data_IF_796193444923
#
_entry.id   IF_796193444923
#
_cell.length_a   1.000
_cell.length_b   1.000
_cell.length_c   1.000
_cell.angle_alpha   90.00
_cell.angle_beta   90.00
_cell.angle_gamma   90.00
#
_symmetry.space_group_name_H-M   'P 1'
#
loop_
_entity.id
_entity.type
_entity.pdbx_description
1 polymer ?
#
# COMPACT_ATOMS: atom_id res chain seq x y z
N UNK A 1 12.82 0.20 -13.55
CA UNK A 1 12.82 -0.38 -11.81
C UNK A 1 14.56 0.44 -11.74
N UNK A 2 15.89 0.24 -12.38
CA UNK A 2 16.97 0.54 -11.95
C UNK A 2 17.02 2.28 -11.47
N UNK A 3 16.47 3.18 -12.23
CA UNK A 3 16.28 4.53 -11.92
C UNK A 3 15.64 5.02 -10.42
N UNK A 4 14.32 4.09 -10.37
CA UNK A 4 13.26 4.39 -9.15
C UNK A 4 14.22 4.01 -8.39
N UNK A 5 14.65 2.36 -7.78
CA UNK A 5 15.66 2.15 -6.75
C UNK A 5 16.78 3.12 -6.31
N UNK A 6 17.18 3.45 -7.24
CA UNK A 6 18.23 4.81 -7.29
C UNK A 6 18.16 5.99 -6.45
N UNK A 7 16.38 6.62 -7.04
CA UNK A 7 15.85 7.86 -6.15
C UNK A 7 15.48 7.19 -4.50
N UNK A 8 14.88 5.94 -4.63
CA UNK A 8 14.49 5.36 -3.12
C UNK A 8 15.65 5.01 -2.29
N UNK A 9 17.00 4.74 -2.67
CA UNK A 9 18.20 5.16 -2.06
C UNK A 9 18.95 6.15 -1.89
N UNK A 10 18.78 6.89 -2.84
CA UNK A 10 19.44 8.83 -2.23
C UNK A 10 18.13 8.84 -1.02
N UNK A 11 16.71 9.50 -0.73
CA UNK A 11 15.92 9.20 0.20
C UNK A 11 16.43 8.91 1.27
N UNK A 12 16.31 7.38 1.35
CA UNK A 12 16.59 6.31 2.49
C UNK A 12 18.11 7.02 2.77
N UNK A 13 19.00 7.13 2.32
CA UNK A 13 20.54 7.56 2.35
C UNK A 13 20.21 8.53 3.29
N UNK A 14 19.47 9.61 3.05
CA UNK A 14 19.26 11.01 3.56
C UNK A 14 19.10 10.82 5.13
N UNK A 15 18.02 9.55 5.43
CA UNK A 15 17.66 9.37 7.16
C UNK A 15 16.05 9.12 6.84
N UNK A 16 15.20 9.22 5.81
CA UNK A 16 13.49 9.25 5.72
C UNK A 16 13.81 8.18 6.79
N UNK A 17 12.40 7.61 7.34
CA UNK A 17 12.20 6.44 7.52
C UNK A 17 11.44 5.14 7.19
N UNK A 18 10.69 5.89 5.68
CA UNK A 18 10.05 5.01 4.93
C UNK A 18 9.54 6.29 3.61
N UNK A 19 8.82 5.24 2.84
CA UNK A 19 8.42 5.60 1.36
C UNK A 19 6.79 5.50 1.45
N UNK A 20 5.87 6.16 1.47
CA UNK A 20 4.82 6.01 0.93
C UNK A 20 4.97 6.09 -0.86
N UNK A 21 4.16 5.05 -0.77
CA UNK A 21 4.19 4.51 -2.53
C UNK A 21 2.72 5.05 -3.17
N UNK A 22 3.31 5.95 -4.13
CA UNK A 22 1.71 7.04 -4.62
C UNK A 22 1.51 6.04 -5.78
N UNK A 23 0.04 6.30 -5.96
CA UNK A 23 -1.07 6.01 -7.10
C UNK A 23 -0.31 4.26 -7.40
N UNK A 24 0.21 3.83 -6.91
CA UNK A 24 0.34 2.23 -6.88
C UNK A 24 -0.61 1.13 -7.73
N UNK A 25 -1.73 1.45 -7.15
CA UNK A 25 -2.63 0.39 -8.37
C UNK A 25 -1.92 0.30 -9.86
N UNK A 26 -1.82 1.75 -10.61
CA UNK A 26 -1.62 1.80 -11.87
C UNK A 26 -0.40 1.64 -12.34
N UNK A 27 0.30 0.86 -11.27
CA UNK A 27 2.33 0.97 -12.00
C UNK A 27 2.35 0.20 -13.24
N UNK A 28 1.13 -0.26 -13.52
CA UNK A 28 1.40 -1.31 -14.66
C UNK A 28 0.51 -1.25 -15.50
N UNK A 29 0.44 -0.58 -16.75
CA UNK A 29 -0.20 -1.26 -18.06
C UNK A 29 -0.20 -2.14 -18.58
N UNK A 30 -1.67 -2.92 -19.13
CA UNK A 30 -1.94 -3.57 -20.23
C UNK A 30 -2.75 -4.08 -20.93
N UNK A 31 -2.99 -3.91 -22.53
CA UNK A 31 -4.18 -4.10 -23.13
C UNK A 31 -5.38 -4.90 -22.65
N UNK A 32 -6.32 -4.79 -23.01
CA UNK A 32 -7.72 -5.56 -23.09
C UNK A 32 -7.80 -5.34 -21.21
N UNK A 33 -7.03 -4.79 -20.08
CA UNK A 33 -7.63 -4.46 -18.69
C UNK A 33 -7.98 -3.16 -17.99
N UNK A 34 -8.27 -2.74 -16.99
CA UNK A 34 -8.51 -1.74 -16.45
C UNK A 34 -7.26 -0.80 -15.83
N UNK A 35 -6.38 -1.72 -16.36
CA UNK A 35 -4.41 -1.49 -15.55
C UNK A 35 -4.50 -0.83 -14.03
N UNK A 36 -4.98 -1.69 -13.71
CA UNK A 36 -5.44 -1.36 -11.87
C UNK A 36 -5.64 -2.90 -11.24
N UNK A 37 -4.29 -2.61 -10.56
CA UNK A 37 -3.96 -3.84 -9.60
C UNK A 37 -3.44 -5.16 -10.28
N UNK A 38 -2.54 -4.80 -11.22
CA UNK A 38 -2.57 -5.93 -12.09
C UNK A 38 -1.30 -6.88 -11.36
N UNK A 39 -1.36 -8.46 -11.37
CA UNK A 39 -0.38 -9.22 -10.54
C UNK A 39 1.10 -8.49 -10.77
N UNK A 40 1.56 -8.26 -12.18
CA UNK A 40 2.80 -7.74 -12.10
C UNK A 40 3.29 -6.29 -11.45
N UNK A 41 2.56 -5.28 -10.67
CA UNK A 41 2.10 -4.73 -9.88
C UNK A 41 2.69 -5.12 -8.67
N UNK A 42 1.90 -5.98 -7.98
CA UNK A 42 2.93 -6.56 -6.78
C UNK A 42 4.20 -7.17 -7.18
N UNK A 43 4.37 -7.96 -8.49
CA UNK A 43 5.65 -8.39 -8.43
C UNK A 43 6.56 -7.23 -8.43
N UNK A 44 6.31 -6.13 -8.71
CA UNK A 44 7.94 -4.98 -8.92
C UNK A 44 7.37 -4.57 -7.18
N UNK A 45 6.48 -4.62 -6.40
CA UNK A 45 6.68 -4.02 -4.83
C UNK A 45 7.07 -4.96 -4.08
N UNK A 46 7.23 -6.18 -4.89
CA UNK A 46 8.15 -7.57 -4.07
C UNK A 46 9.33 -7.14 -4.32
N UNK A 47 9.54 -6.65 -5.40
CA UNK A 47 11.12 -6.81 -5.58
C UNK A 47 11.49 -5.14 -5.10
N UNK A 48 10.84 -4.39 -4.57
CA UNK A 48 11.14 -2.91 -3.95
C UNK A 48 11.53 -3.07 -2.68
N UNK A 49 10.48 -4.64 -1.94
CA UNK A 49 10.57 -4.46 -0.51
C UNK A 49 11.64 -5.37 -0.45
N UNK A 50 11.78 -6.46 -1.12
CA UNK A 50 13.19 -7.23 -1.16
C UNK A 50 14.52 -6.22 -1.10
N UNK A 51 14.37 -5.25 -2.12
CA UNK A 51 15.78 -4.38 -1.99
C UNK A 51 15.71 -3.52 -0.46
N UNK A 52 14.71 -3.06 -0.33
CA UNK A 52 14.78 -1.96 0.89
C UNK A 52 15.15 -2.93 1.99
N UNK A 53 14.67 -4.39 2.44
CA UNK A 53 14.74 -5.19 3.18
C UNK A 53 16.09 -5.57 3.66
N UNK A 54 17.15 -5.46 2.14
CA UNK A 54 18.31 -6.08 2.31
C UNK A 54 19.55 -4.92 2.61
N UNK A 55 18.80 -3.50 2.58
CA UNK A 55 20.06 -2.51 2.56
C UNK A 55 19.67 -1.49 4.08
N UNK A 56 17.99 -1.55 4.34
CA UNK A 56 17.57 -1.27 5.27
C UNK A 56 16.39 -0.99 6.11
N UNK A 57 16.89 -2.08 6.90
CA UNK A 57 16.13 -2.53 7.74
C UNK A 57 15.12 -2.04 8.88
N UNK A 58 15.42 -1.01 8.75
CA UNK A 58 14.51 0.15 9.60
C UNK A 58 13.58 0.82 8.67
N UNK A 59 12.84 0.46 7.94
CA UNK A 59 12.79 1.00 6.61
C UNK A 59 10.81 0.79 6.32
N UNK A 60 10.19 1.70 6.35
CA UNK A 60 8.71 0.98 6.17
C UNK A 60 8.46 1.41 4.78
N UNK A 61 7.97 0.80 3.91
CA UNK A 61 6.62 1.51 3.14
C UNK A 61 5.16 1.09 2.95
N UNK A 62 4.40 2.31 2.84
CA UNK A 62 3.15 2.62 2.73
C UNK A 62 2.54 2.69 1.63
N UNK A 63 1.61 1.52 1.40
CA UNK A 63 0.88 1.46 0.20
C UNK A 63 -0.58 2.63 0.08
N UNK A 64 -0.29 3.27 -0.56
CA UNK A 64 -1.36 4.45 -0.96
C UNK A 64 -2.48 3.43 -2.39
N UNK A 65 -3.09 2.96 -1.92
CA UNK A 65 -4.14 2.13 -2.79
C UNK A 65 -5.49 2.83 -2.20
N UNK A 66 -6.59 3.50 -3.14
CA UNK A 66 -7.33 3.66 -2.37
C UNK A 66 -9.16 3.01 -2.99
N UNK A 67 -8.65 2.03 -2.34
CA UNK A 67 -9.41 0.79 -2.84
C UNK A 67 -10.28 0.21 -1.80
N UNK A 68 -11.26 -1.08 -1.80
CA UNK A 68 -11.36 -1.76 -0.55
C UNK A 68 -10.85 -2.13 0.03
N UNK A 69 -11.12 -2.68 1.62
CA UNK A 69 -10.74 -3.24 2.31
C UNK A 69 -9.59 -4.80 1.43
N UNK A 70 -10.58 -5.88 0.73
CA UNK A 70 -10.71 -6.63 0.12
C UNK A 70 -9.20 -6.74 -0.79
N UNK A 71 -9.49 -5.55 -1.68
CA UNK A 71 -8.24 -5.44 -2.57
C UNK A 71 -7.04 -4.59 -2.11
N UNK A 72 -6.96 -3.47 -1.12
CA UNK A 72 -6.06 -3.08 -0.06
C UNK A 72 -4.96 -3.77 0.39
N UNK A 73 -6.01 -5.28 1.15
CA UNK A 73 -5.07 -6.13 1.95
C UNK A 73 -4.02 -6.81 0.98
N UNK A 74 -4.36 -6.69 -0.50
CA UNK A 74 -3.11 -7.45 -1.75
C UNK A 74 -1.74 -7.11 -1.21
N UNK A 75 -1.73 -5.26 -0.97
CA UNK A 75 -0.78 -4.70 -1.06
C UNK A 75 0.42 -5.34 0.41
N UNK A 76 -0.09 -6.33 1.04
CA UNK A 76 0.57 -6.93 2.36
C UNK A 76 1.49 -7.89 1.72
N UNK A 77 0.96 -8.70 0.45
CA UNK A 77 2.14 -9.69 0.11
C UNK A 77 1.12 -10.78 0.33
N UNK A 78 1.85 -12.01 0.12
CA UNK A 78 1.50 -12.94 -0.13
C UNK A 78 1.31 -14.00 1.33
N UNK A 79 2.65 -13.97 2.06
CA UNK A 79 2.76 -14.37 3.26
C UNK A 79 2.09 -13.01 4.47
N UNK A 80 1.18 -14.05 5.23
CA UNK A 80 0.00 -13.69 6.31
C UNK A 80 1.01 -13.19 7.68
N UNK A 81 0.45 -12.48 8.66
CA UNK A 81 1.05 -12.10 9.31
C UNK A 81 2.32 -10.92 9.60
N UNK A 82 2.91 -10.80 10.78
CA UNK A 82 4.10 -10.15 10.47
C UNK A 82 5.37 -10.35 9.25
N UNK A 83 5.12 -11.51 8.97
CA UNK A 83 6.02 -12.18 7.59
C UNK A 83 5.80 -11.36 6.29
N UNK A 84 4.89 -10.61 6.03
CA UNK A 84 4.41 -10.16 4.74
C UNK A 84 5.61 -9.58 3.53
N UNK A 85 5.40 -10.08 2.81
CA UNK A 85 6.86 -9.80 1.57
C UNK A 85 6.59 -8.74 0.66
N UNK A 86 5.86 -7.96 0.84
CA UNK A 86 5.15 -6.76 -0.07
C UNK A 86 4.95 -5.39 0.79
N UNK A 87 4.71 -4.29 0.95
CA UNK A 87 4.20 -3.39 1.87
C UNK A 87 3.87 -3.52 3.67
N UNK A 88 4.09 -2.64 4.15
CA UNK A 88 4.77 -2.56 5.62
C UNK A 88 3.24 -2.20 5.59
N UNK A 89 2.76 -1.36 5.79
CA UNK A 89 1.54 -0.54 6.02
C UNK A 89 0.28 -0.11 4.65
N UNK A 90 -0.61 -0.08 4.86
CA UNK A 90 -1.74 0.56 3.83
C UNK A 90 -2.95 1.49 4.54
N UNK A 91 -3.13 2.79 3.76
CA UNK A 91 -4.51 3.76 4.16
C UNK A 91 -5.54 2.70 4.49
N UNK A 92 -6.05 2.49 5.25
CA UNK A 92 -7.78 2.26 5.33
C UNK A 92 -8.68 3.56 5.23
N UNK A 93 -8.79 3.71 3.44
CA UNK A 93 -9.23 5.23 2.54
C UNK A 93 -10.64 4.71 3.15
N UNK A 94 -11.20 3.70 3.20
CA UNK A 94 -12.67 3.62 3.13
C UNK A 94 -12.93 3.85 4.50
N UNK A 95 -12.51 4.08 5.94
CA UNK A 95 -12.53 4.19 6.92
C UNK A 95 -12.75 5.94 7.07
N UNK A 96 -12.07 6.61 6.51
CA UNK A 96 -11.62 8.01 6.46
C UNK A 96 -13.34 8.76 6.28
N UNK A 97 -13.73 8.61 5.37
CA UNK A 97 -15.02 9.17 4.88
C UNK A 97 -16.44 8.65 5.68
N UNK A 98 -16.13 7.42 6.49
CA UNK A 98 -17.04 6.78 7.33
C UNK A 98 -16.89 7.23 8.51
N UNK A 99 -15.87 8.32 9.07
CA UNK A 99 -15.67 8.89 10.11
C UNK A 99 -16.69 10.21 10.29
N UNK A 100 -16.58 10.57 9.01
CA UNK A 100 -16.83 11.94 9.18
C UNK A 100 -18.39 11.57 9.01
N UNK A 101 -19.19 10.95 7.94
CA UNK A 101 -20.65 10.10 8.15
C UNK A 101 -21.21 9.67 9.24
N UNK A 102 -20.47 9.28 10.58
CA UNK A 102 -20.85 8.86 11.69
C UNK A 102 -20.69 9.98 12.76
N UNK A 103 -20.15 10.71 12.48
CA UNK A 103 -20.08 12.02 13.19
C UNK A 103 -21.41 12.76 12.65
N UNK A 104 -21.53 13.25 11.18
CA UNK A 104 -22.77 13.50 10.96
C UNK A 104 -24.48 12.98 11.19
N UNK A 105 -24.24 11.93 11.17
CA UNK A 105 -25.71 11.21 11.45
C UNK A 105 -25.85 10.59 13.09
N UNK A 106 -24.55 11.63 14.29
CA UNK A 106 -24.51 10.79 15.32
C UNK A 106 -24.70 9.45 15.40
N UNK A 107 -24.29 8.14 14.63
CA UNK A 107 -24.27 6.99 14.23
C UNK A 107 -23.04 6.22 14.09
N UNK A 108 -23.00 5.59 14.90
CA UNK A 108 -21.30 4.57 15.02
C UNK A 108 -21.50 3.79 13.76
N UNK A 109 -22.51 3.07 12.94
CA UNK A 109 -23.06 2.37 12.43
C UNK A 109 -22.36 2.35 11.25
N UNK A 110 -21.89 3.44 10.11
CA UNK A 110 -20.70 3.60 9.23
C UNK A 110 -19.17 3.13 9.74
N UNK A 111 -18.50 3.27 10.75
CA UNK A 111 -17.69 2.84 11.28
C UNK A 111 -18.00 1.06 11.32
N UNK A 112 -18.66 0.69 12.06
CA UNK A 112 -18.55 -0.26 12.65
C UNK A 112 -19.15 -1.48 11.04
N UNK A 113 -19.98 -1.26 10.32
CA UNK A 113 -20.29 -1.79 9.32
C UNK A 113 -18.73 -1.82 8.17
N UNK A 114 -17.74 -0.56 7.97
CA UNK A 114 -16.67 -1.38 7.70
C UNK A 114 -15.81 -1.87 8.12
N UNK A 115 -15.54 -1.50 9.36
CA UNK A 115 -14.67 -2.53 9.59
C UNK A 115 -14.77 -3.80 10.08
N UNK A 116 -15.85 -4.53 9.70
CA UNK A 116 -16.68 -5.88 9.40
C UNK A 116 -16.10 -6.59 8.03
N UNK A 117 -15.58 -5.94 7.25
CA UNK A 117 -14.89 -5.99 6.00
C UNK A 117 -13.77 -6.29 6.14
#
# INVERSE_FOLDING_TARGET
MKAVLSVMRYWLDMGIDGLRLDDIPYLIERDGTNNENLPETHDVLKQIRAEIDAHYPDRMLLAEANQWPEDTQLYFGDKKGDDGDECHMAFHFPLMPRMYMALAQEDRFPITDILRQ
#
